data_IF_517317426168
#
_entry.id   IF_517317426168
#
_cell.length_a   1.000
_cell.length_b   1.000
_cell.length_c   1.000
_cell.angle_alpha   90.00
_cell.angle_beta   90.00
_cell.angle_gamma   90.00
#
_symmetry.space_group_name_H-M   'P 1'
#
loop_
_entity.id
_entity.type
_entity.pdbx_description
1 polymer ?
#
# COMPACT_ATOMS: atom_id res chain seq x y z
N UNK A 1 27.08 6.98 9.62
CA UNK A 1 27.20 5.36 9.53
C UNK A 1 25.98 4.67 9.66
N UNK A 2 25.93 3.66 8.88
CA UNK A 2 24.03 3.18 9.06
C UNK A 2 23.18 2.62 10.06
N UNK A 3 22.36 2.58 10.23
CA UNK A 3 21.73 2.99 11.48
C UNK A 3 20.73 1.66 11.91
N UNK A 4 21.14 0.97 12.23
CA UNK A 4 20.31 -0.32 12.78
C UNK A 4 18.84 -0.41 12.74
N UNK A 5 17.65 -1.58 12.45
CA UNK A 5 16.03 -0.81 12.83
C UNK A 5 15.60 -2.34 12.41
N UNK A 6 14.55 -2.37 13.53
CA UNK A 6 13.52 -3.24 12.83
C UNK A 6 12.54 -3.06 13.43
N UNK A 7 11.31 -3.15 13.04
CA UNK A 7 9.65 -2.70 12.61
C UNK A 7 8.72 -4.44 12.98
N UNK A 8 7.98 -4.75 13.87
CA UNK A 8 7.08 -5.99 14.03
C UNK A 8 6.01 -5.80 14.14
N UNK A 9 5.26 -6.49 13.34
CA UNK A 9 3.59 -5.95 13.45
C UNK A 9 3.03 -7.39 13.29
N UNK A 10 1.72 -7.58 14.38
CA UNK A 10 0.86 -8.95 13.85
C UNK A 10 -0.32 -8.31 13.99
N UNK A 11 -1.05 -8.92 12.83
CA UNK A 11 -2.20 -8.76 11.94
C UNK A 11 -3.13 -9.80 12.17
N UNK A 12 -4.41 -10.07 12.29
CA UNK A 12 -5.75 -11.08 11.70
C UNK A 12 -5.40 -10.96 10.23
N UNK A 13 -5.91 -12.04 9.80
CA UNK A 13 -6.30 -11.70 8.16
C UNK A 13 -7.60 -12.77 8.07
N UNK A 14 -8.60 -12.54 7.73
CA UNK A 14 -10.37 -12.60 7.12
C UNK A 14 -9.79 -13.91 5.77
N UNK A 15 -8.75 -14.55 5.85
CA UNK A 15 -8.34 -15.60 4.74
C UNK A 15 -7.53 -16.88 4.47
N UNK A 16 -7.60 -17.98 4.25
CA UNK A 16 -6.80 -18.97 4.70
C UNK A 16 -5.22 -18.58 4.58
N UNK A 17 -4.16 -19.42 4.63
CA UNK A 17 -2.83 -18.97 4.67
C UNK A 17 -2.82 -19.15 2.96
N UNK A 18 -3.25 -20.26 2.15
CA UNK A 18 -3.12 -20.08 0.76
C UNK A 18 -3.09 -18.85 -0.11
N UNK A 19 -4.53 -18.42 0.48
CA UNK A 19 -5.05 -17.19 -0.06
C UNK A 19 -4.09 -16.04 0.31
N UNK A 20 -3.78 -15.61 1.36
CA UNK A 20 -2.46 -15.08 1.99
C UNK A 20 -1.19 -15.41 1.20
N UNK A 21 -0.78 -16.52 0.90
CA UNK A 21 0.21 -16.63 0.29
C UNK A 21 0.21 -16.15 -1.08
N UNK A 22 -0.58 -16.32 -1.83
CA UNK A 22 -0.73 -15.72 -3.29
C UNK A 22 -0.62 -14.16 -3.42
N UNK A 23 -1.70 -13.66 -2.19
CA UNK A 23 -1.18 -11.82 -1.91
C UNK A 23 -0.23 -11.52 -1.67
N UNK A 24 0.96 -12.24 -0.93
CA UNK A 24 2.22 -11.52 -0.13
C UNK A 24 3.20 -12.45 -1.20
N UNK A 25 3.39 -13.33 -1.93
CA UNK A 25 4.83 -13.71 -2.65
C UNK A 25 4.51 -13.75 -4.45
N UNK A 26 3.37 -13.68 -4.86
CA UNK A 26 2.89 -14.00 -6.27
C UNK A 26 3.00 -12.15 -6.64
N UNK A 27 3.39 -11.66 -7.50
CA UNK A 27 3.35 -10.54 -8.50
C UNK A 27 2.35 -10.22 -8.46
N UNK A 28 1.48 -10.37 -9.44
CA UNK A 28 -0.06 -9.79 -9.59
C UNK A 28 -0.93 -10.28 -7.99
N UNK A 29 -0.53 -11.14 -7.09
CA UNK A 29 -1.36 -10.59 -5.88
C UNK A 29 -0.59 -9.11 -5.14
N UNK A 30 0.90 -9.21 -5.20
CA UNK A 30 1.46 -8.31 -4.38
C UNK A 30 0.84 -6.63 -5.05
N UNK A 31 0.99 -6.77 -6.26
CA UNK A 31 0.40 -5.73 -7.01
C UNK A 31 -0.87 -5.30 -6.51
N UNK A 32 -2.11 -6.23 -6.25
CA UNK A 32 -3.35 -6.24 -6.07
C UNK A 32 -3.93 -4.99 -4.66
N UNK A 33 -2.54 -4.90 -3.81
CA UNK A 33 -2.58 -4.15 -2.39
C UNK A 33 -1.31 -3.26 -2.44
N UNK A 34 -0.14 -3.74 -2.60
CA UNK A 34 1.15 -3.07 -2.24
C UNK A 34 0.95 -1.71 -3.73
N UNK A 35 1.75 -0.40 -3.37
CA UNK A 35 2.43 0.10 -3.95
C UNK A 35 3.08 -0.75 -5.05
N UNK A 36 3.05 0.18 -6.23
CA UNK A 36 4.58 -0.52 -7.68
C UNK A 36 4.23 -1.79 -8.34
N UNK A 37 4.75 -2.61 -8.79
CA UNK A 37 5.35 -3.64 -9.28
C UNK A 37 6.29 -4.44 -8.99
N UNK A 38 5.64 -5.76 -8.04
CA UNK A 38 6.77 -6.66 -7.56
C UNK A 38 6.92 -7.98 -7.87
N UNK A 39 8.17 -8.43 -8.40
CA UNK A 39 7.98 -9.77 -8.92
C UNK A 39 9.39 -10.58 -7.70
N UNK A 40 9.15 -11.73 -7.40
CA UNK A 40 9.75 -12.42 -6.75
C UNK A 40 9.97 -14.13 -7.54
N UNK A 41 10.92 -14.23 -7.62
CA UNK A 41 11.72 -15.96 -7.95
C UNK A 41 11.20 -16.73 -7.13
N UNK A 42 10.20 -17.40 -7.43
CA UNK A 42 9.55 -18.53 -6.18
C UNK A 42 10.80 -19.89 -5.48
N UNK A 43 12.26 -19.03 -4.96
CA UNK A 43 12.93 -20.04 -4.97
C UNK A 43 13.58 -19.09 -3.67
N UNK A 44 14.77 -19.89 -2.33
CA UNK A 44 15.60 -19.06 -1.91
C UNK A 44 17.03 -18.71 -2.98
N UNK A 45 17.41 -17.87 -2.73
CA UNK A 45 18.40 -17.20 -3.57
C UNK A 45 17.79 -16.92 -4.92
N UNK A 46 16.28 -16.68 -4.57
CA UNK A 46 15.42 -16.28 -6.19
C UNK A 46 16.01 -14.80 -5.92
N UNK A 47 16.03 -14.11 -7.93
CA UNK A 47 15.91 -13.09 -7.51
C UNK A 47 14.16 -11.84 -7.39
N UNK A 48 14.36 -10.53 -6.35
CA UNK A 48 13.18 -9.91 -6.27
C UNK A 48 13.40 -8.50 -6.81
N UNK A 49 12.39 -7.72 -7.50
CA UNK A 49 12.34 -6.63 -7.81
C UNK A 49 10.93 -6.04 -7.56
N UNK A 50 11.82 -4.60 -7.31
CA UNK A 50 10.35 -3.76 -6.89
C UNK A 50 10.35 -2.53 -7.75
N UNK A 51 9.63 -1.88 -8.49
CA UNK A 51 9.52 -0.94 -9.34
C UNK A 51 8.28 -0.08 -8.58
N UNK A 52 8.71 1.54 -8.80
CA UNK A 52 7.79 2.35 -8.28
C UNK A 52 7.71 3.36 -9.58
N UNK A 53 6.36 3.73 -9.87
CA UNK A 53 6.52 4.59 -10.75
C UNK A 53 7.24 4.36 -12.41
N UNK A 54 7.55 5.81 -12.64
CA UNK A 54 8.92 5.54 -13.38
C UNK A 54 10.51 5.38 -13.07
N UNK A 55 10.60 5.04 -12.15
CA UNK A 55 11.78 4.70 -11.28
C UNK A 55 12.71 3.55 -11.84
N UNK A 56 13.69 3.51 -11.28
CA UNK A 56 14.56 1.94 -11.57
C UNK A 56 14.33 1.29 -10.51
N UNK A 57 13.78 -0.12 -11.39
CA UNK A 57 14.04 -1.43 -10.15
C UNK A 57 14.80 -1.38 -9.20
N UNK A 58 14.61 -1.21 -7.86
CA UNK A 58 15.08 -2.22 -7.05
C UNK A 58 15.31 -3.56 -6.97
N UNK A 59 16.47 -4.10 -6.87
CA UNK A 59 16.72 -5.75 -6.59
C UNK A 59 16.70 -6.14 -5.40
N UNK A 60 16.29 -7.30 -4.95
CA UNK A 60 16.17 -8.19 -3.67
C UNK A 60 16.99 -9.39 -3.87
N UNK A 61 17.02 -10.40 -2.73
CA UNK A 61 17.43 -11.57 -2.66
C UNK A 61 16.34 -12.17 -1.70
N UNK A 62 15.39 -13.28 -2.21
CA UNK A 62 14.85 -14.01 -1.29
C UNK A 62 15.32 -14.98 -0.69
N UNK A 63 15.26 -14.83 0.80
CA UNK A 63 15.98 -15.35 1.81
C UNK A 63 15.40 -16.69 2.47
N UNK A 64 14.03 -16.59 2.63
CA UNK A 64 12.81 -17.88 2.62
C UNK A 64 12.20 -17.65 1.80
N UNK A 65 11.70 -19.02 1.57
CA UNK A 65 10.53 -19.28 0.67
C UNK A 65 9.97 -20.64 1.14
N UNK A 66 8.68 -20.94 1.46
CA UNK A 66 7.89 -21.43 2.12
C UNK A 66 6.56 -21.68 1.79
N UNK A 67 5.93 -21.33 0.96
CA UNK A 67 4.77 -21.70 0.59
C UNK A 67 3.70 -21.95 2.08
N UNK A 68 2.65 -20.66 2.23
CA UNK A 68 1.84 -21.14 3.30
C UNK A 68 2.37 -20.67 4.54
N UNK A 69 3.30 -20.52 4.53
CA UNK A 69 4.24 -20.36 6.00
C UNK A 69 4.90 -19.20 6.17
N UNK A 70 6.07 -19.08 5.45
CA UNK A 70 7.32 -18.16 5.59
C UNK A 70 7.63 -17.46 4.21
N UNK A 71 7.83 -16.64 4.41
CA UNK A 71 8.47 -15.68 3.06
C UNK A 71 9.62 -14.92 3.52
N UNK A 72 10.20 -14.58 3.14
CA UNK A 72 11.82 -13.10 3.34
C UNK A 72 12.57 -12.98 2.58
N UNK A 73 12.69 -11.65 2.26
CA UNK A 73 13.60 -11.41 1.11
C UNK A 73 14.29 -10.13 1.52
N UNK A 74 15.88 -9.89 0.95
CA UNK A 74 16.23 -8.80 1.32
C UNK A 74 16.87 -8.15 -0.10
N UNK A 75 16.74 -6.71 0.16
CA UNK A 75 17.60 -5.44 -0.75
C UNK A 75 19.05 -6.06 -0.92
N UNK A 76 19.23 -5.60 -1.97
CA UNK A 76 21.18 -5.66 -2.39
C UNK A 76 21.37 -4.09 -0.97
N UNK A 77 22.77 -4.38 -1.04
CA UNK A 77 22.87 -3.63 -0.11
C UNK A 77 23.53 -2.00 -1.00
N UNK A 78 23.29 -0.82 -0.43
CA UNK A 78 23.74 0.10 -1.24
C UNK A 78 24.98 0.91 -0.97
N UNK A 79 25.65 1.51 -1.45
CA UNK A 79 27.19 2.41 -1.30
C UNK A 79 27.22 2.55 -0.20
N UNK A 80 26.12 3.00 0.41
CA UNK A 80 25.99 3.80 2.06
C UNK A 80 26.09 2.76 3.16
N UNK A 81 25.86 1.70 2.64
CA UNK A 81 25.57 0.53 3.53
C UNK A 81 24.27 0.49 3.60
N UNK A 82 23.50 0.84 3.51
CA UNK A 82 21.82 1.09 3.71
C UNK A 82 21.06 -0.24 3.21
N UNK A 83 20.15 -1.03 3.76
CA UNK A 83 19.36 -1.81 3.27
C UNK A 83 18.08 -1.77 3.34
N UNK A 84 16.97 -2.99 3.00
CA UNK A 84 15.73 -3.35 3.52
C UNK A 84 15.42 -4.74 3.71
N UNK A 85 15.06 -5.20 4.42
CA UNK A 85 14.69 -6.58 4.38
C UNK A 85 13.26 -7.09 5.17
N UNK A 86 12.18 -7.57 4.62
CA UNK A 86 10.98 -7.94 4.45
C UNK A 86 11.00 -9.23 5.43
N UNK A 87 9.97 -10.00 6.25
CA UNK A 87 9.93 -11.19 6.34
C UNK A 87 8.27 -11.19 6.70
N UNK A 88 7.10 -12.36 6.34
CA UNK A 88 6.31 -12.69 6.54
C UNK A 88 6.03 -14.31 7.21
N UNK A 89 5.56 -14.24 8.19
CA UNK A 89 5.16 -15.26 8.44
C UNK A 89 3.60 -15.71 9.10
N UNK A 90 3.11 -16.96 8.25
CA UNK A 90 1.64 -17.16 8.18
C UNK A 90 1.26 -18.40 9.18
N UNK A 91 0.64 -18.08 10.32
CA UNK A 91 0.11 -18.64 11.15
C UNK A 91 -1.63 -18.74 10.90
N UNK A 92 -1.45 -20.50 10.64
CA UNK A 92 -3.38 -20.69 10.52
C UNK A 92 -4.07 -20.51 11.43
N UNK A 93 -5.30 -19.89 11.58
CA UNK A 93 -6.03 -20.04 12.89
C UNK A 93 -7.31 -20.88 12.42
N UNK A 94 -7.91 -21.77 11.90
CA UNK A 94 -8.55 -23.06 11.54
C UNK A 94 -8.76 -22.43 9.94
N UNK A 95 -10.35 -22.81 8.79
CA UNK A 95 -10.25 -22.80 7.88
C UNK A 95 -9.77 -21.51 7.13
N UNK A 96 -10.50 -20.67 7.63
CA UNK A 96 -10.49 -19.33 7.02
C UNK A 96 -10.08 -18.08 7.64
N UNK A 97 -9.27 -18.09 8.55
CA UNK A 97 -8.60 -17.18 9.42
C UNK A 97 -7.20 -17.53 9.57
N UNK A 98 -6.20 -16.31 8.89
CA UNK A 98 -4.70 -16.53 9.25
C UNK A 98 -4.31 -15.21 10.44
N UNK A 99 -3.02 -15.45 10.84
CA UNK A 99 -2.08 -14.26 11.59
C UNK A 99 -0.90 -14.19 10.99
N UNK A 100 -0.68 -13.14 10.34
CA UNK A 100 0.18 -12.72 9.94
C UNK A 100 1.07 -11.63 10.88
N UNK A 101 2.59 -12.66 11.22
CA UNK A 101 3.73 -11.59 11.51
C UNK A 101 4.34 -11.08 10.69
N UNK A 102 4.58 -9.77 10.48
CA UNK A 102 5.79 -9.05 9.85
C UNK A 102 6.64 -8.26 10.16
N UNK A 103 8.12 -8.65 9.88
CA UNK A 103 9.38 -8.00 10.36
C UNK A 103 9.53 -7.10 8.88
N UNK A 104 10.16 -5.81 9.18
CA UNK A 104 10.52 -4.85 8.15
C UNK A 104 12.06 -4.30 9.32
N UNK A 105 12.71 -4.93 8.56
CA UNK A 105 14.22 -4.59 9.33
C UNK A 105 15.37 -4.14 8.43
N UNK A 106 16.63 -3.79 8.86
CA UNK A 106 17.96 -3.31 7.64
C UNK A 106 18.32 -2.02 8.24
N UNK A 107 18.70 -1.40 7.51
CA UNK A 107 19.77 -0.33 7.95
C UNK A 107 19.49 1.00 7.13
N UNK A 108 19.48 2.21 8.42
CA UNK A 108 19.01 3.27 7.60
C UNK A 108 19.77 4.15 7.27
N UNK A 109 19.77 5.32 6.86
CA UNK A 109 21.24 6.39 6.18
C UNK A 109 21.22 7.25 7.59
N UNK A 110 21.59 8.57 6.91
CA UNK A 110 21.43 9.58 8.59
C UNK A 110 20.42 10.54 9.06
N UNK A 111 19.78 10.23 8.30
CA UNK A 111 18.06 10.83 8.78
C UNK A 111 16.87 9.95 9.19
N UNK A 112 17.90 8.72 10.24
CA UNK A 112 17.48 7.31 10.55
C UNK A 112 15.92 7.73 11.36
N UNK A 113 15.93 8.69 12.22
CA UNK A 113 15.21 8.23 13.29
C UNK A 113 13.55 9.01 12.36
N UNK A 114 14.05 9.90 11.31
CA UNK A 114 12.57 10.28 10.47
C UNK A 114 11.62 9.51 9.66
N UNK A 115 13.21 8.80 8.82
CA UNK A 115 12.91 7.48 8.12
C UNK A 115 12.25 6.29 8.77
N UNK A 116 12.47 6.07 9.99
CA UNK A 116 12.24 4.99 10.66
C UNK A 116 10.57 5.41 11.44
N UNK A 117 10.31 6.43 11.72
CA UNK A 117 8.82 7.05 12.32
C UNK A 117 8.12 7.21 11.07
N UNK A 118 8.45 6.98 9.70
CA UNK A 118 7.51 6.95 8.37
C UNK A 118 7.57 5.65 7.95
N UNK A 119 8.09 4.61 7.70
CA UNK A 119 8.20 3.45 7.96
C UNK A 119 7.42 2.70 8.94
N UNK A 120 7.68 2.84 10.22
CA UNK A 120 6.49 2.20 11.55
C UNK A 120 5.44 2.58 11.00
N UNK A 121 4.51 3.97 10.41
CA UNK A 121 3.53 4.54 10.31
C UNK A 121 3.17 3.82 9.30
N UNK A 122 3.98 3.69 8.14
CA UNK A 122 3.64 3.24 6.78
C UNK A 122 3.29 1.93 6.06
N UNK A 123 4.64 0.84 7.23
CA UNK A 123 4.24 -0.37 7.22
C UNK A 123 2.62 -1.04 7.68
N UNK A 124 2.61 -0.80 8.65
CA UNK A 124 0.65 -0.33 9.17
C UNK A 124 -0.34 -0.21 8.47
N UNK A 125 -0.09 0.75 7.53
CA UNK A 125 -1.26 0.84 6.80
C UNK A 125 -1.28 0.25 5.32
N UNK A 126 -0.03 -0.25 4.90
CA UNK A 126 -0.32 -1.11 3.91
C UNK A 126 -0.84 -2.18 4.41
N UNK A 127 -0.41 -3.12 5.27
CA UNK A 127 -0.42 -3.92 6.37
C UNK A 127 -2.60 -3.88 6.84
N UNK A 128 -2.73 -2.87 6.89
CA UNK A 128 -4.29 -2.48 6.46
C UNK A 128 -5.25 -2.90 5.23
N UNK A 129 -4.51 -2.16 4.47
CA UNK A 129 -4.53 -2.15 3.29
C UNK A 129 -4.71 -3.85 2.47
N UNK A 130 -3.96 -4.92 2.80
CA UNK A 130 -3.97 -6.16 2.73
C UNK A 130 -4.77 -6.57 3.13
N UNK A 131 -4.88 -6.51 4.70
CA UNK A 131 -6.41 -6.83 5.46
C UNK A 131 -7.43 -6.63 4.70
N UNK A 132 -7.52 -5.80 3.76
CA UNK A 132 -9.12 -4.77 3.27
C UNK A 132 -9.13 -5.58 2.19
N UNK A 133 -8.06 -5.71 1.15
CA UNK A 133 -7.92 -6.34 0.08
C UNK A 133 -8.40 -8.23 0.27
N UNK A 134 -8.09 -8.71 1.34
CA UNK A 134 -8.21 -9.77 1.56
C UNK A 134 -9.53 -10.28 1.77
N UNK A 135 -10.21 -9.36 2.80
CA UNK A 135 -11.49 -9.50 3.34
C UNK A 135 -12.46 -9.14 2.37
N UNK A 136 -12.24 -8.41 0.84
CA UNK A 136 -13.78 -8.04 0.46
C UNK A 136 -12.93 -7.75 -1.41
N UNK A 137 -11.67 -8.74 -1.94
CA UNK A 137 -11.23 -8.87 -2.97
C UNK A 137 -10.46 -10.51 -2.75
N UNK A 138 -10.77 -10.99 -2.45
CA UNK A 138 -10.27 -12.25 -1.99
C UNK A 138 -9.57 -12.61 -3.65
N UNK A 139 -8.79 -12.94 -4.13
CA UNK A 139 -7.89 -13.80 -5.20
C UNK A 139 -8.29 -12.68 -6.62
N UNK A 140 -8.68 -10.89 -6.39
CA UNK A 140 -8.97 -10.59 -7.37
C UNK A 140 -8.17 -10.38 -8.22
N UNK A 141 -7.26 -10.46 -9.07
CA UNK A 141 -6.19 -9.22 -9.73
C UNK A 141 -6.27 -7.99 -10.00
N UNK A 142 -6.02 -6.87 -9.33
CA UNK A 142 -5.90 -5.42 -9.92
C UNK A 142 -5.48 -5.18 -11.60
N UNK A 143 -6.66 -4.75 -12.26
CA UNK A 143 -6.50 -4.57 -13.79
C UNK A 143 -5.82 -3.16 -13.74
N UNK A 144 -5.87 -2.18 -12.90
CA UNK A 144 -4.97 -1.37 -13.04
C UNK A 144 -4.27 -0.75 -11.48
N UNK A 145 -3.33 -0.14 -11.65
CA UNK A 145 -2.52 0.26 -10.50
C UNK A 145 -2.44 1.86 -10.80
N UNK A 146 -2.76 2.64 -9.45
CA UNK A 146 -2.52 4.05 -9.72
C UNK A 146 -1.74 4.49 -8.36
N UNK A 147 -0.73 5.06 -8.76
CA UNK A 147 0.31 6.00 -7.30
C UNK A 147 0.44 6.84 -7.95
N UNK A 148 0.26 7.99 -7.57
CA UNK A 148 0.45 9.64 -7.97
C UNK A 148 0.60 10.21 -6.78
N UNK A 149 1.76 11.20 -7.12
CA UNK A 149 1.82 12.07 -5.86
C UNK A 149 2.12 13.49 -6.40
N UNK A 150 1.25 14.56 -5.50
CA UNK A 150 1.76 15.95 -5.93
C UNK A 150 2.37 16.75 -4.41
N UNK A 151 3.05 17.58 -4.63
CA UNK A 151 3.17 18.41 -3.94
C UNK A 151 2.79 19.54 -3.14
N UNK A 152 3.47 20.05 -2.41
CA UNK A 152 2.41 21.68 -1.67
C UNK A 152 0.82 21.33 -1.22
N UNK A 153 0.94 19.92 -0.68
CA UNK A 153 -0.22 19.52 0.20
C UNK A 153 -0.03 19.55 1.65
N UNK A 154 -0.45 21.01 2.14
CA UNK A 154 -0.47 21.28 3.21
C UNK A 154 -2.14 20.00 3.95
N UNK A 155 -2.07 19.87 4.88
CA UNK A 155 -2.23 19.01 6.09
C UNK A 155 -4.04 19.64 5.76
N UNK A 156 -4.50 20.78 5.73
CA UNK A 156 -5.79 21.82 5.47
C UNK A 156 -5.87 21.47 4.10
N UNK A 157 -4.94 22.20 2.97
CA UNK A 157 -5.76 21.80 1.76
C UNK A 157 -5.86 20.35 1.56
N UNK A 158 -5.37 19.09 1.97
CA UNK A 158 -5.55 18.05 1.38
C UNK A 158 -6.87 17.42 2.59
N UNK A 159 -7.35 18.03 3.45
CA UNK A 159 -8.87 17.30 3.54
C UNK A 159 -9.63 18.52 3.44
N UNK A 160 -9.81 19.41 2.75
CA UNK A 160 -10.62 20.13 2.33
C UNK A 160 -10.72 19.66 0.58
N UNK A 161 -10.04 19.11 0.06
CA UNK A 161 -9.48 18.56 -1.25
C UNK A 161 -10.40 17.02 -1.31
N UNK A 162 -9.91 16.39 -0.37
CA UNK A 162 -10.37 14.90 0.17
C UNK A 162 -11.74 14.79 0.43
N UNK A 163 -12.20 15.73 1.38
CA UNK A 163 -13.62 16.32 1.78
C UNK A 163 -14.37 16.73 0.45
N UNK A 164 -14.13 17.52 -0.61
CA UNK A 164 -14.91 17.66 -1.75
C UNK A 164 -14.99 16.51 -2.40
N UNK A 165 -13.81 15.84 -2.64
CA UNK A 165 -13.80 14.44 -3.72
C UNK A 165 -14.66 13.66 -3.26
N UNK A 166 -14.53 13.63 -1.56
CA UNK A 166 -15.66 12.24 -1.13
C UNK A 166 -17.44 12.74 -0.87
N UNK A 167 -17.50 13.82 -0.99
CA UNK A 167 -18.67 14.37 -0.78
C UNK A 167 -18.86 14.84 0.73
N UNK A 168 -18.21 14.90 1.20
CA UNK A 168 -18.04 15.20 2.79
C UNK A 168 -17.86 16.76 3.40
N UNK A 169 -18.60 17.30 4.33
CA UNK A 169 -18.46 18.65 5.09
C UNK A 169 -17.42 18.18 5.76
N UNK A 170 -16.81 17.22 6.57
CA UNK A 170 -15.78 17.49 7.88
C UNK A 170 -15.32 16.45 7.69
N UNK A 171 -14.20 15.57 8.46
CA UNK A 171 -13.38 14.54 8.15
C UNK A 171 -13.86 13.51 8.26
N UNK A 172 -13.50 12.34 7.40
CA UNK A 172 -14.24 11.10 6.98
C UNK A 172 -14.01 10.70 8.49
N UNK A 173 -15.09 9.59 8.92
CA UNK A 173 -14.63 8.56 9.79
C UNK A 173 -15.08 7.03 9.04
N UNK A 174 -14.22 5.97 9.60
CA UNK A 174 -14.54 4.69 9.18
C UNK A 174 -15.60 4.13 9.34
N UNK A 175 -16.26 3.58 8.61
CA UNK A 175 -17.49 3.23 8.01
C UNK A 175 -18.40 4.23 7.51
N UNK A 176 -18.39 5.04 6.80
CA UNK A 176 -18.84 6.53 6.48
C UNK A 176 -19.05 6.18 4.84
N UNK A 177 -20.36 6.28 4.62
CA UNK A 177 -20.67 5.91 3.48
C UNK A 177 -19.75 7.42 2.75
N UNK A 178 -19.18 7.27 1.72
CA UNK A 178 -18.77 8.55 0.97
C UNK A 178 -19.10 8.18 -0.59
N UNK A 179 -18.84 9.55 -1.90
CA UNK A 179 -19.01 9.12 -2.97
C UNK A 179 -17.57 9.40 -3.46
N UNK A 180 -17.01 8.67 -4.34
CA UNK A 180 -15.37 9.51 -5.10
C UNK A 180 -15.75 9.96 -6.15
N UNK A 181 -16.20 11.18 -6.13
CA UNK A 181 -16.51 12.33 -6.99
C UNK A 181 -15.12 12.96 -7.52
N UNK A 182 -14.69 12.69 -8.80
CA UNK A 182 -13.87 13.69 -9.27
C UNK A 182 -13.89 14.34 -11.14
N UNK A 183 -13.64 15.22 -11.61
CA UNK A 183 -14.18 15.64 -12.77
C UNK A 183 -13.89 14.45 -14.08
N UNK A 184 -14.13 14.21 -14.60
CA UNK A 184 -13.79 13.67 -15.30
C UNK A 184 -13.93 11.92 -15.48
N UNK A 185 -14.70 11.47 -14.29
CA UNK A 185 -15.10 10.33 -13.99
C UNK A 185 -16.62 10.43 -13.25
N UNK A 186 -17.47 9.52 -13.68
CA UNK A 186 -18.61 8.86 -12.82
C UNK A 186 -18.46 8.71 -11.40
N UNK A 187 -19.25 9.12 -10.63
CA UNK A 187 -19.32 9.15 -9.11
C UNK A 187 -19.53 7.44 -8.82
N UNK A 188 -18.22 7.31 -8.26
CA UNK A 188 -18.46 6.17 -7.17
C UNK A 188 -18.71 5.69 -5.91
N UNK A 189 -19.77 5.39 -5.46
CA UNK A 189 -19.81 4.77 -4.27
C UNK A 189 -18.67 3.86 -3.97
N UNK A 190 -18.62 4.26 -2.36
CA UNK A 190 -17.78 4.13 -1.21
C UNK A 190 -17.84 3.89 -0.21
N UNK A 191 -16.85 3.24 0.76
CA UNK A 191 -16.70 3.03 2.63
C UNK A 191 -15.62 3.42 2.60
N UNK A 192 -15.70 4.30 3.92
CA UNK A 192 -13.99 4.57 4.27
C UNK A 192 -13.63 3.67 5.54
N UNK A 193 -12.74 2.51 5.15
CA UNK A 193 -12.42 1.75 5.78
C UNK A 193 -11.83 1.88 7.11
N UNK A 194 -11.04 2.97 7.02
CA UNK A 194 -10.18 3.40 8.23
C UNK A 194 -9.60 5.04 7.83
N UNK A 195 -9.02 5.63 8.74
CA UNK A 195 -8.70 6.78 8.91
C UNK A 195 -7.60 7.14 10.08
N UNK A 196 -6.32 7.52 9.52
CA UNK A 196 -5.29 7.77 11.25
C UNK A 196 -5.22 9.21 11.01
N UNK A 197 -4.70 9.28 12.49
CA UNK A 197 -4.33 10.77 13.41
C UNK A 197 -3.20 10.10 14.11
N UNK A 198 -1.85 10.64 14.20
CA UNK A 198 -1.38 11.55 12.84
C UNK A 198 -1.36 11.40 12.09
N UNK A 199 -1.38 11.81 10.83
CA UNK A 199 -0.81 11.49 9.56
C UNK A 199 -2.14 10.73 8.47
N UNK A 200 -2.24 11.18 7.65
CA UNK A 200 -3.27 11.80 7.30
C UNK A 200 -3.72 10.37 5.84
N UNK A 201 -3.71 9.17 6.39
CA UNK A 201 -4.02 8.18 5.21
C UNK A 201 -5.33 7.62 6.09
N UNK A 202 -6.31 7.58 4.12
CA UNK A 202 -8.22 7.30 4.15
C UNK A 202 -7.60 6.16 3.29
N UNK A 203 -8.45 5.18 3.59
CA UNK A 203 -8.73 4.31 2.94
C UNK A 203 -10.20 4.68 2.51
N UNK A 204 -10.88 4.31 0.92
CA UNK A 204 -11.75 3.87 0.67
C UNK A 204 -12.21 3.20 -0.37
N UNK A 205 -13.11 1.61 0.24
CA UNK A 205 -13.37 0.60 -0.72
C UNK A 205 -14.60 1.24 -1.66
N UNK A 206 -14.79 1.03 -2.54
CA UNK A 206 -15.72 0.50 -3.86
C UNK A 206 -15.92 -0.95 -4.20
N UNK A 207 -17.18 -0.67 -4.62
CA UNK A 207 -17.49 -2.33 -5.03
C UNK A 207 -16.76 -3.37 -5.94
N UNK A 208 -15.68 -2.46 -6.37
CA UNK A 208 -14.64 -2.97 -7.53
C UNK A 208 -13.42 -2.24 -7.69
N UNK A 209 -13.15 -1.37 -6.47
CA UNK A 209 -11.51 -0.44 -6.17
C UNK A 209 -11.42 -0.39 -4.78
N UNK A 210 -10.17 -0.43 -4.49
CA UNK A 210 -9.56 -0.04 -3.20
C UNK A 210 -8.86 1.63 -3.71
N UNK A 211 -9.04 2.61 -2.58
CA UNK A 211 -8.21 3.93 -2.72
C UNK A 211 -7.39 3.72 -1.71
N UNK A 212 -6.68 4.62 -1.28
CA UNK A 212 -5.70 4.92 -0.60
C UNK A 212 -5.22 6.45 -0.96
N UNK A 213 -5.42 7.49 0.38
CA UNK A 213 -5.53 8.87 0.04
C UNK A 213 -4.15 9.19 1.18
N UNK A 214 -2.88 9.91 1.29
CA UNK A 214 -2.45 9.93 2.36
C UNK A 214 -1.61 11.25 2.02
N UNK A 215 -1.63 11.77 3.08
CA UNK A 215 -0.62 13.18 3.10
C UNK A 215 0.56 12.90 4.03
N UNK A 216 1.58 13.59 3.81
CA UNK A 216 2.50 13.42 4.48
C UNK A 216 3.65 14.29 4.41
N UNK A 217 4.92 14.62 4.78
CA UNK A 217 5.52 15.40 4.29
C UNK A 217 5.54 16.37 3.24
N UNK A 218 4.09 17.30 3.35
CA UNK A 218 3.88 18.05 2.22
C UNK A 218 3.54 18.22 0.85
N UNK A 219 3.47 16.59 0.58
CA UNK A 219 2.53 16.30 -0.34
C UNK A 219 1.46 14.95 0.23
N UNK A 220 0.48 15.07 -1.09
CA UNK A 220 -0.11 14.59 -1.39
C UNK A 220 -0.18 13.13 -1.81
N UNK A 221 -0.90 12.06 -1.88
CA UNK A 221 -0.56 10.77 -2.62
C UNK A 221 -1.88 10.19 -3.01
N UNK A 222 -2.67 9.74 -4.17
CA UNK A 222 -3.42 8.89 -4.36
C UNK A 222 -3.05 7.75 -4.99
N UNK A 223 -3.79 6.73 -4.00
CA UNK A 223 -3.30 5.30 -4.46
C UNK A 223 -4.67 4.64 -5.08
N UNK A 224 -4.58 3.83 -5.94
CA UNK A 224 -6.06 3.17 -6.38
C UNK A 224 -5.52 1.73 -6.95
N UNK A 225 -6.33 0.49 -6.63
CA UNK A 225 -6.48 -0.80 -6.76
C UNK A 225 -7.60 -0.63 -7.57
N UNK A 226 -7.81 -1.04 -9.25
CA UNK A 226 -8.82 -1.44 -9.40
C UNK A 226 -9.03 -2.57 -10.11
N UNK A 227 -10.01 -3.56 -9.18
CA UNK A 227 -9.87 -4.83 -9.69
C UNK A 227 -11.58 -5.17 -10.98
N UNK A 228 -11.78 -4.36 -11.62
CA UNK A 228 -12.49 -4.79 -13.09
C UNK A 228 -11.56 -3.74 -14.50
N UNK A 229 -12.23 -3.83 -15.16
CA UNK A 229 -11.34 -3.57 -16.74
C UNK A 229 -12.04 -2.03 -16.57
N UNK A 230 -10.89 -1.24 -16.23
CA UNK A 230 -10.51 0.19 -16.50
C UNK A 230 -9.96 0.62 -17.89
N UNK A 231 -10.61 1.54 -18.44
CA UNK A 231 -9.70 2.67 -19.25
C UNK A 231 -8.43 3.06 -17.98
N UNK A 232 -7.31 2.64 -17.94
CA UNK A 232 -6.02 3.57 -16.76
C UNK A 232 -5.96 4.47 -17.21
N UNK A 233 -5.68 4.83 -18.41
CA UNK A 233 -5.01 5.93 -18.95
C UNK A 233 -6.21 7.38 -18.65
N UNK A 234 -7.45 6.96 -18.93
CA UNK A 234 -7.90 7.85 -19.09
C UNK A 234 -8.27 8.10 -17.33
N UNK A 235 -8.17 6.90 -16.59
CA UNK A 235 -8.48 7.00 -14.67
C UNK A 235 -7.22 7.79 -14.22
N UNK A 236 -5.83 7.30 -14.34
CA UNK A 236 -4.64 8.40 -14.22
C UNK A 236 -4.39 10.19 -15.13
N UNK A 237 -5.21 10.41 -15.72
CA UNK A 237 -5.78 11.43 -16.71
C UNK A 237 -6.12 12.05 -15.30
N UNK A 238 -7.66 11.54 -14.98
CA UNK A 238 -8.40 12.30 -14.09
C UNK A 238 -8.03 13.09 -12.61
N UNK A 239 -6.99 11.43 -12.20
CA UNK A 239 -6.50 12.12 -10.90
C UNK A 239 -5.50 12.83 -10.71
N UNK A 240 -4.57 12.71 -12.21
CA UNK A 240 -3.67 13.37 -12.35
C UNK A 240 -4.11 15.32 -12.03
N UNK A 241 -5.50 15.46 -12.94
CA UNK A 241 -5.58 16.88 -13.30
C UNK A 241 -6.45 17.00 -11.52
N UNK A 242 -6.96 16.18 -10.92
CA UNK A 242 -7.76 16.07 -9.86
C UNK A 242 -6.50 16.92 -8.95
N UNK A 243 -5.36 16.41 -8.30
CA UNK A 243 -4.12 16.67 -7.61
C UNK A 243 -3.56 18.05 -8.68
N UNK A 244 -3.10 18.09 -9.61
CA UNK A 244 -3.01 19.61 -10.01
C UNK A 244 -3.79 20.69 -9.87
N UNK A 245 -5.43 20.24 -9.57
CA UNK A 245 -6.33 21.55 -9.25
C UNK A 245 -5.84 21.59 -7.91
N UNK A 246 -6.10 20.93 -7.21
CA UNK A 246 -5.88 20.47 -5.81
C UNK A 246 -5.06 21.57 -5.08
N UNK A 247 -3.79 21.39 -5.28
CA UNK A 247 -2.47 21.90 -4.97
C UNK A 247 -1.85 22.63 -5.83
N UNK A 248 -2.62 23.64 -6.77
CA UNK A 248 -1.88 24.43 -7.81
C UNK A 248 -1.22 25.67 -6.24
#
# INVERSE_FOLDING_TARGET
>A
MPHEFEIRHEIPLDAAPDVVWRAIAEGPGIDSWFMGRTELEPRVGGTGTQTFGTDEATESVVTAWEPGRRLAHRGVENPDGTFMAFEYLLEGRGSASTVLRFVHSGFLGDDWESEYDDLQRGDLQYLYKLAVYLKHFPGRISAHNLFLVAPNATEERFWAALGAALGLAGRPVAGEKVTVAIAGREPEPGVVEWVTDPGTFVAVRTDDGLYMFIQARGAAVVEHHAYTPVDGAALEAAWRDWLALAFA
#
